data_IF_491633009111
#
_entry.id   IF_491633009111
#
_cell.length_a   1.000
_cell.length_b   1.000
_cell.length_c   1.000
_cell.angle_alpha   90.00
_cell.angle_beta   90.00
_cell.angle_gamma   90.00
#
_symmetry.space_group_name_H-M   'P 1'
#
loop_
_entity.id
_entity.type
_entity.pdbx_description
1 polymer ?
#
# COMPACT_ATOMS: atom_id res chain seq x y z
N UNK A 1 -2.74 -7.24 -38.38
CA UNK A 1 -3.43 -6.43 -37.54
C UNK A 1 -2.99 -6.89 -35.64
N UNK A 2 -1.66 -6.90 -35.41
CA UNK A 2 -1.37 -7.51 -34.44
C UNK A 2 0.10 -6.81 -34.41
N UNK A 3 -0.21 -5.70 -33.90
CA UNK A 3 1.14 -4.76 -32.92
C UNK A 3 0.71 -3.51 -32.16
N UNK A 4 -0.91 -3.77 -31.31
CA UNK A 4 -0.80 -2.66 -30.32
C UNK A 4 -0.96 -3.19 -28.88
N UNK A 5 -1.02 -4.73 -28.62
CA UNK A 5 -0.65 -5.07 -27.04
C UNK A 5 0.57 -5.18 -26.76
N UNK A 6 1.78 -4.74 -26.85
CA UNK A 6 3.14 -4.67 -26.81
C UNK A 6 3.46 -3.87 -26.20
N UNK A 7 2.70 -2.95 -26.50
CA UNK A 7 3.10 -0.97 -26.72
C UNK A 7 2.81 -0.63 -25.13
N UNK A 8 1.98 -1.80 -24.20
CA UNK A 8 1.72 -1.01 -23.01
C UNK A 8 2.11 -2.02 -21.95
N UNK A 9 2.94 -2.92 -22.14
CA UNK A 9 4.26 -3.39 -21.21
C UNK A 9 4.99 -2.44 -20.52
N UNK A 10 4.33 -1.11 -20.03
CA UNK A 10 4.81 -0.08 -18.97
C UNK A 10 5.35 -1.10 -18.11
N UNK A 11 6.44 -1.29 -17.82
CA UNK A 11 6.92 -1.82 -16.71
C UNK A 11 7.15 -0.75 -15.39
N UNK A 12 5.78 -0.25 -15.29
CA UNK A 12 5.06 0.46 -14.04
C UNK A 12 4.80 -0.74 -12.82
N UNK A 13 5.84 -0.20 -11.58
CA UNK A 13 5.30 -1.00 -10.52
C UNK A 13 3.98 -0.90 -10.29
N UNK A 14 2.95 -0.20 -10.43
CA UNK A 14 1.46 0.16 -9.89
C UNK A 14 0.60 -0.28 -11.13
N UNK A 15 0.04 -1.45 -10.77
CA UNK A 15 -0.44 -2.13 -11.90
C UNK A 15 -1.79 -2.08 -11.69
N UNK A 16 -3.03 -1.06 -12.59
CA UNK A 16 -4.29 -0.70 -12.30
C UNK A 16 -5.31 -1.60 -11.45
N UNK A 17 -6.54 -1.30 -11.47
CA UNK A 17 -7.65 -1.74 -10.35
C UNK A 17 -8.06 -3.15 -10.40
N UNK A 18 -7.64 -3.77 -11.61
CA UNK A 18 -8.46 -5.22 -11.99
C UNK A 18 -7.33 -5.98 -12.23
N UNK A 19 -6.13 -5.51 -11.75
CA UNK A 19 -5.15 -6.66 -10.93
C UNK A 19 -5.57 -7.75 -10.78
N UNK A 20 -5.37 -9.50 -10.98
CA UNK A 20 -5.79 -10.64 -10.49
C UNK A 20 -4.61 -10.78 -9.04
N UNK A 21 -4.30 -9.66 -8.57
CA UNK A 21 -2.96 -10.16 -7.81
C UNK A 21 -3.02 -8.72 -7.00
N UNK A 22 -4.14 -7.91 -6.60
CA UNK A 22 -3.90 -6.93 -5.68
C UNK A 22 -5.17 -7.73 -4.61
N UNK A 23 -4.17 -7.45 -3.38
CA UNK A 23 -5.16 -8.45 -2.09
C UNK A 23 -5.29 -7.61 -1.17
N UNK A 24 -5.99 -6.59 -0.30
CA UNK A 24 -5.70 -5.41 0.39
C UNK A 24 -6.11 -6.16 1.84
N UNK A 25 -6.70 -7.45 1.99
CA UNK A 25 -6.24 -8.22 3.18
C UNK A 25 -4.96 -8.43 3.68
N UNK A 26 -3.90 -9.22 2.22
CA UNK A 26 -2.92 -9.65 2.71
C UNK A 26 -1.57 -8.11 2.84
N UNK A 27 -2.03 -6.99 1.85
CA UNK A 27 -1.20 -5.80 2.42
C UNK A 27 -1.84 -4.96 3.77
N UNK A 28 -2.86 -5.30 4.20
CA UNK A 28 -3.40 -4.93 5.55
C UNK A 28 -2.62 -5.87 6.67
N UNK A 29 -2.50 -6.86 6.66
CA UNK A 29 -1.85 -7.96 7.03
C UNK A 29 -0.08 -7.71 7.63
N UNK A 30 0.90 -7.61 6.18
CA UNK A 30 2.08 -6.48 6.08
C UNK A 30 1.86 -5.32 7.25
N UNK A 31 1.01 -4.63 6.86
CA UNK A 31 1.58 -3.17 7.32
C UNK A 31 1.30 -3.25 8.87
N UNK A 32 0.18 -4.28 9.30
CA UNK A 32 -0.25 -4.64 10.73
C UNK A 32 1.26 -5.27 11.79
N UNK A 33 2.05 -5.92 10.83
CA UNK A 33 3.33 -6.24 11.29
C UNK A 33 3.99 -5.71 11.18
N UNK A 34 4.28 -4.78 10.37
CA UNK A 34 5.35 -3.35 10.30
C UNK A 34 4.93 -2.64 11.48
N UNK A 35 4.02 -2.27 12.03
CA UNK A 35 3.81 -1.85 13.15
C UNK A 35 3.82 -2.36 14.17
N UNK A 36 4.20 -3.62 14.76
CA UNK A 36 4.00 -4.85 16.03
C UNK A 36 5.46 -5.25 16.48
N UNK A 37 6.16 -4.91 15.01
CA UNK A 37 7.89 -5.13 15.39
C UNK A 37 8.41 -4.50 16.91
N UNK A 38 9.60 -4.98 17.40
CA UNK A 38 10.20 -4.34 17.81
C UNK A 38 11.09 -2.88 17.18
N UNK A 39 10.23 -2.11 17.15
CA UNK A 39 10.45 -0.22 16.11
C UNK A 39 9.60 -1.09 14.88
N UNK A 40 9.82 -0.29 14.28
CA UNK A 40 9.09 0.23 12.52
C UNK A 40 9.59 -0.59 12.11
N UNK A 41 9.11 -1.62 10.60
CA UNK A 41 9.68 -1.78 9.46
C UNK A 41 9.30 -0.90 8.45
N UNK A 42 10.12 0.30 8.58
CA UNK A 42 9.67 1.34 7.63
C UNK A 42 10.38 0.61 6.24
N UNK A 43 11.12 -0.11 5.77
CA UNK A 43 11.10 -0.65 4.31
C UNK A 43 9.88 -1.30 3.96
N UNK A 44 9.28 -2.22 4.71
CA UNK A 44 7.99 -3.12 4.27
C UNK A 44 6.92 -2.33 4.28
N UNK A 45 6.78 -1.09 5.13
CA UNK A 45 5.46 -0.24 5.33
C UNK A 45 6.18 0.58 3.60
N UNK A 46 7.35 1.22 3.35
CA UNK A 46 7.65 1.72 2.24
C UNK A 46 7.37 1.36 0.82
N UNK A 47 7.65 -0.41 0.39
CA UNK A 47 7.12 -1.00 0.11
C UNK A 47 5.89 -1.40 -0.56
N UNK A 48 5.04 -1.85 0.71
CA UNK A 48 3.59 -1.96 0.34
C UNK A 48 2.71 -0.23 -0.15
N UNK A 49 3.25 1.05 0.68
CA UNK A 49 2.69 1.89 0.40
C UNK A 49 3.27 2.15 -1.09
N UNK A 50 4.53 2.18 -1.66
CA UNK A 50 4.93 2.12 -2.86
C UNK A 50 4.64 1.77 -3.89
N UNK A 51 4.35 0.14 -3.77
CA UNK A 51 3.43 -0.91 -4.79
C UNK A 51 2.22 -0.22 -5.29
N UNK A 52 1.72 0.35 -4.67
CA UNK A 52 -0.05 0.88 -4.66
C UNK A 52 -0.24 1.92 -4.79
N UNK A 53 -1.55 1.46 -6.16
CA UNK A 53 -1.84 3.02 -6.40
C UNK A 53 -2.48 3.34 -5.53
N UNK A 54 -2.99 5.15 -5.23
CA UNK A 54 -4.01 5.80 -4.36
C UNK A 54 -5.63 5.22 -4.42
N UNK A 55 -6.23 4.49 -4.90
CA UNK A 55 -7.12 3.92 -5.12
C UNK A 55 -7.24 3.12 -4.60
N UNK A 56 -5.90 1.83 -4.42
CA UNK A 56 -5.64 0.85 -4.23
C UNK A 56 -5.41 1.34 -2.73
N UNK A 57 -4.67 2.07 -2.22
CA UNK A 57 -4.14 3.00 -0.83
C UNK A 57 -5.54 2.43 0.16
N UNK A 58 -6.54 3.89 -0.64
CA UNK A 58 -7.53 4.07 -0.01
C UNK A 58 -8.56 2.41 0.30
N UNK A 59 -8.14 1.76 -0.70
CA UNK A 59 -9.10 -0.14 -0.21
C UNK A 59 -8.22 -0.63 1.10
N UNK A 60 -6.74 -0.86 1.12
CA UNK A 60 -6.53 -0.83 1.91
C UNK A 60 -6.51 -0.74 3.16
N UNK A 61 -6.55 1.09 3.58
CA UNK A 61 -7.26 2.02 4.74
C UNK A 61 -8.36 1.38 4.87
N UNK A 62 -9.24 0.97 4.05
CA UNK A 62 -10.77 0.74 4.45
C UNK A 62 -10.52 -0.71 5.07
N UNK A 63 -9.81 -1.62 4.50
CA UNK A 63 -9.49 -3.01 5.00
C UNK A 63 -8.66 -3.41 6.01
N UNK A 64 -7.59 -2.33 6.69
CA UNK A 64 -7.42 -2.41 7.78
C UNK A 64 -8.25 -1.90 8.74
N UNK A 65 -8.89 -0.96 8.60
CA UNK A 65 -9.93 -0.30 9.93
C UNK A 65 -10.91 -1.90 10.22
N UNK A 66 -10.93 -2.54 8.94
CA UNK A 66 -12.19 -3.56 9.65
C UNK A 66 -11.37 -4.76 10.21
N UNK A 67 -10.45 -4.67 9.75
CA UNK A 67 -9.53 -5.80 10.50
C UNK A 67 -9.20 -5.62 11.32
N UNK A 68 -8.42 -4.86 11.98
CA UNK A 68 -7.69 -4.49 13.21
C UNK A 68 -8.76 -3.65 14.08
N UNK A 69 -9.64 -2.92 13.47
CA UNK A 69 -9.86 -1.65 13.99
C UNK A 69 -9.31 -0.42 14.67
N UNK A 70 -8.20 -0.54 14.05
CA UNK A 70 -7.08 1.36 13.60
C UNK A 70 -7.42 1.62 12.38
N UNK A 71 -7.12 3.14 12.95
CA UNK A 71 -7.10 3.54 11.82
C UNK A 71 -5.35 3.90 10.87
N UNK A 72 -4.92 3.27 10.19
CA UNK A 72 -3.92 3.09 9.13
C UNK A 72 -3.13 4.55 9.09
N UNK A 73 -3.82 5.59 9.43
CA UNK A 73 -3.05 6.92 8.91
C UNK A 73 -2.93 7.24 10.31
N UNK A 74 -3.18 7.15 11.73
CA UNK A 74 -3.09 7.24 12.81
C UNK A 74 -1.58 6.27 13.34
N UNK A 75 -1.51 4.90 12.93
CA UNK A 75 -0.74 4.06 13.12
C UNK A 75 0.43 4.91 11.95
N UNK A 76 0.21 5.10 10.67
CA UNK A 76 1.43 5.62 9.94
C UNK A 76 2.08 6.86 10.85
N UNK A 77 1.28 7.67 11.00
CA UNK A 77 1.53 9.10 11.80
C UNK A 77 2.46 9.11 13.52
N UNK A 78 2.37 7.95 14.29
CA UNK A 78 2.66 7.35 15.50
C UNK A 78 4.24 6.45 15.26
N UNK A 79 4.09 5.92 14.20
CA UNK A 79 5.78 4.84 13.64
C UNK A 79 6.37 5.90 12.87
N UNK A 80 5.49 6.87 11.84
CA UNK A 80 6.47 7.57 10.98
C UNK A 80 6.14 9.25 10.90
N UNK A 81 7.43 9.73 12.10
CA UNK A 81 7.47 11.08 12.02
C UNK A 81 7.74 11.81 10.67
N UNK A 82 7.17 12.61 10.49
CA UNK A 82 8.02 13.74 9.05
C UNK A 82 7.67 13.76 8.02
N UNK A 83 8.62 13.84 6.72
CA UNK A 83 7.99 14.04 5.47
C UNK A 83 7.78 12.95 5.41
N UNK A 84 7.72 11.48 5.46
CA UNK A 84 7.28 10.39 5.00
C UNK A 84 5.51 9.89 5.14
N UNK A 85 4.67 11.06 5.88
CA UNK A 85 3.56 10.87 6.21
C UNK A 85 2.44 11.69 4.80
N UNK A 86 3.64 12.46 4.25
CA UNK A 86 2.91 13.62 2.71
C UNK A 86 3.24 12.67 1.62
N UNK A 87 3.98 11.64 1.79
CA UNK A 87 3.58 10.60 0.40
C UNK A 87 2.99 9.61 0.60
N UNK A 88 2.90 9.37 1.61
CA UNK A 88 1.37 8.22 1.62
C UNK A 88 0.15 8.51 1.59
N UNK A 89 -0.02 10.43 1.98
CA UNK A 89 -1.87 10.28 1.57
C UNK A 89 -1.73 11.50 0.51
N UNK A 90 -0.42 11.62 -0.59
CA UNK A 90 -0.96 12.03 -1.84
C UNK A 90 -1.18 10.74 -2.81
#
# INVERSE_FOLDING_TARGET
MALLLHLFDNKGTVKGPNSKEFDPEAASEKLHKAFKGLGTDEKQLIEVIGEHTNWQRQEIKKKYKQMFGRDLLNDLEDELGGHFLDLTLA
#
